data_IF_343662734548
#
_entry.id   IF_343662734548
#
_cell.length_a   1.000
_cell.length_b   1.000
_cell.length_c   1.000
_cell.angle_alpha   90.00
_cell.angle_beta   90.00
_cell.angle_gamma   90.00
#
_symmetry.space_group_name_H-M   'P 1'
#
loop_
_entity.id
_entity.type
_entity.pdbx_description
1 polymer ?
#
# COMPACT_ATOMS: atom_id res chain seq x y z
N UNK A 1 -0.98 33.38 -7.02
CA UNK A 1 -1.95 32.41 -7.18
C UNK A 1 -2.03 31.17 -6.51
N UNK A 2 -2.86 30.42 -6.63
CA UNK A 2 -3.46 29.35 -5.39
C UNK A 2 -2.30 28.25 -6.28
N UNK A 3 -2.38 27.04 -5.07
CA UNK A 3 -1.79 25.86 -5.76
C UNK A 3 -2.79 25.57 -6.69
N UNK A 4 -3.68 25.28 -6.51
CA UNK A 4 -4.83 25.20 -7.26
C UNK A 4 -5.28 25.68 -8.62
N UNK A 5 -5.06 27.04 -8.97
CA UNK A 5 -5.19 27.38 -10.43
C UNK A 5 -3.50 27.02 -10.93
N UNK A 6 -2.57 26.81 -10.09
CA UNK A 6 -1.33 26.80 -10.62
C UNK A 6 -1.60 24.86 -11.07
N UNK A 7 -1.89 23.93 -10.80
CA UNK A 7 -1.87 23.23 -11.34
C UNK A 7 -3.24 22.32 -11.92
N UNK A 8 -3.95 23.33 -12.47
CA UNK A 8 -4.69 23.29 -13.13
C UNK A 8 -4.33 24.03 -14.88
N UNK A 9 -3.58 25.07 -14.38
CA UNK A 9 -3.15 25.45 -15.42
C UNK A 9 -1.79 24.84 -16.45
N UNK A 10 -1.11 24.01 -15.20
CA UNK A 10 -0.18 22.56 -15.83
C UNK A 10 -0.90 21.61 -16.80
N UNK A 11 -2.20 21.25 -15.89
CA UNK A 11 -3.06 20.54 -17.24
C UNK A 11 -3.55 20.89 -17.97
N UNK A 12 -3.97 22.00 -18.16
CA UNK A 12 -4.24 22.84 -19.39
C UNK A 12 -2.92 22.36 -20.47
N UNK A 13 -1.99 23.20 -20.09
CA UNK A 13 -0.70 23.13 -20.63
C UNK A 13 -0.23 21.83 -20.81
N UNK A 14 -0.21 21.10 -20.67
CA UNK A 14 -0.04 19.71 -21.00
C UNK A 14 -0.85 19.10 -22.12
N UNK A 15 -2.34 19.43 -22.34
CA UNK A 15 -3.48 19.13 -22.64
C UNK A 15 -3.81 17.95 -22.70
N UNK A 16 -3.88 17.67 -21.14
CA UNK A 16 -4.27 16.21 -20.38
C UNK A 16 -5.86 16.56 -20.18
N UNK A 17 -6.14 15.30 -19.95
CA UNK A 17 -7.64 14.96 -19.50
C UNK A 17 -7.82 15.91 -18.10
N UNK A 18 -9.41 16.84 -17.62
CA UNK A 18 -9.45 17.44 -17.09
C UNK A 18 -9.93 16.22 -16.01
N UNK A 19 -9.29 16.40 -14.53
CA UNK A 19 -9.66 15.56 -13.39
C UNK A 19 -11.85 15.82 -13.36
N UNK A 20 -11.65 14.18 -12.32
CA UNK A 20 -13.40 14.18 -12.40
C UNK A 20 -13.64 15.65 -10.84
N UNK A 21 -12.59 15.36 -10.05
CA UNK A 21 -12.48 15.96 -9.14
C UNK A 21 -11.37 16.62 -8.66
N UNK A 22 -11.16 17.52 -7.38
CA UNK A 22 -9.89 17.23 -6.35
C UNK A 22 -10.29 17.03 -4.97
N UNK A 23 -9.57 17.19 -4.13
CA UNK A 23 -9.84 17.28 -2.69
C UNK A 23 -8.22 17.82 -2.15
N UNK A 24 -9.04 19.02 -1.27
CA UNK A 24 -8.23 19.70 -0.28
C UNK A 24 -7.94 18.88 1.03
N UNK A 25 -6.65 18.62 0.96
CA UNK A 25 -6.23 17.03 2.42
C UNK A 25 -6.38 17.86 3.76
N UNK A 26 -6.44 19.65 3.76
CA UNK A 26 -6.24 20.05 5.20
C UNK A 26 -4.94 19.85 5.92
N UNK A 27 -3.99 19.87 5.07
CA UNK A 27 -2.62 20.37 5.46
C UNK A 27 -1.83 21.29 4.35
N UNK A 28 -2.52 21.63 3.72
CA UNK A 28 -2.18 22.22 2.09
C UNK A 28 -1.64 21.50 1.04
N UNK A 29 -1.76 19.93 0.93
CA UNK A 29 -1.85 19.20 -0.31
C UNK A 29 -2.92 19.31 -1.16
N UNK A 30 -3.05 18.94 -2.25
CA UNK A 30 -4.30 18.66 -3.20
C UNK A 30 -4.11 17.46 -3.89
N UNK A 31 -5.36 16.51 -4.06
CA UNK A 31 -5.28 15.07 -4.30
C UNK A 31 -6.58 15.75 -5.95
N UNK A 32 -5.85 14.85 -6.55
CA UNK A 32 -6.17 15.31 -8.41
C UNK A 32 -7.00 13.52 -8.42
N UNK A 33 -7.89 13.97 -9.14
CA UNK A 33 -8.73 12.24 -9.06
C UNK A 33 -9.44 12.16 -10.63
N UNK A 34 -8.98 10.81 -11.42
CA UNK A 34 -9.86 10.58 -12.88
C UNK A 34 -10.54 9.54 -12.36
N UNK A 35 -11.69 9.64 -12.29
CA UNK A 35 -12.43 8.65 -12.25
C UNK A 35 -13.20 7.63 -12.97
N UNK A 36 -13.04 6.67 -12.95
CA UNK A 36 -13.04 5.25 -14.34
C UNK A 36 -13.92 4.16 -13.61
N UNK A 37 -15.19 3.58 -14.50
CA UNK A 37 -15.79 2.36 -13.81
C UNK A 37 -14.97 1.13 -13.39
N UNK A 38 -15.43 0.55 -12.50
CA UNK A 38 -14.23 -0.20 -11.77
C UNK A 38 -13.60 -1.16 -13.24
N UNK A 39 -13.06 -1.94 -12.95
CA UNK A 39 -12.52 -3.10 -13.92
C UNK A 39 -12.22 -4.10 -13.20
N UNK A 40 -11.88 -5.36 -13.68
CA UNK A 40 -11.18 -6.68 -12.75
C UNK A 40 -9.40 -6.15 -13.18
N UNK A 41 -9.15 -6.05 -11.61
CA UNK A 41 -7.15 -5.43 -11.88
C UNK A 41 -6.33 -6.90 -12.27
N UNK A 42 -6.70 -7.29 -13.24
CA UNK A 42 -5.38 -7.92 -14.08
C UNK A 42 -3.92 -7.67 -13.86
N UNK A 43 -3.09 -8.45 -13.90
CA UNK A 43 -1.97 -7.67 -13.95
C UNK A 43 -1.40 -6.46 -14.90
N UNK A 44 -1.79 -6.75 -16.64
CA UNK A 44 -1.95 -6.28 -17.35
C UNK A 44 -2.38 -5.16 -17.55
N UNK A 45 -3.54 -4.81 -16.68
CA UNK A 45 -4.00 -3.40 -16.55
C UNK A 45 -3.59 -2.75 -15.63
N UNK A 46 -2.71 -3.61 -14.56
CA UNK A 46 -2.29 -2.79 -13.46
C UNK A 46 -1.24 -2.15 -14.12
N UNK A 47 -0.30 -2.45 -14.83
CA UNK A 47 0.55 -2.18 -15.78
C UNK A 47 0.17 -0.80 -16.55
N UNK A 48 -1.27 -1.06 -17.12
CA UNK A 48 -1.57 -0.24 -18.06
C UNK A 48 -2.18 1.25 -16.94
N UNK A 49 -2.59 0.85 -15.84
CA UNK A 49 -2.48 1.88 -14.68
C UNK A 49 -1.36 2.67 -14.18
N UNK A 50 -0.46 1.79 -13.73
CA UNK A 50 0.82 2.51 -13.92
C UNK A 50 1.16 3.64 -14.73
N UNK A 51 0.97 3.23 -15.89
CA UNK A 51 1.37 3.75 -17.48
C UNK A 51 0.44 5.14 -17.25
N UNK A 52 -0.76 5.22 -17.02
CA UNK A 52 -1.73 6.69 -16.88
C UNK A 52 -1.24 7.32 -15.88
N UNK A 53 -0.83 6.66 -14.61
CA UNK A 53 -0.45 7.53 -13.24
C UNK A 53 0.71 8.43 -13.60
N UNK A 54 1.73 7.67 -14.61
CA UNK A 54 3.12 7.87 -14.81
C UNK A 54 3.06 9.27 -16.07
N UNK A 55 2.00 9.15 -16.75
CA UNK A 55 1.67 10.15 -18.00
C UNK A 55 1.09 11.44 -17.11
N UNK A 56 0.27 11.17 -15.95
CA UNK A 56 -0.49 12.56 -15.66
C UNK A 56 0.74 13.15 -14.56
N UNK A 57 1.22 12.13 -13.42
CA UNK A 57 2.27 12.66 -13.04
C UNK A 57 3.48 13.32 -13.53
N UNK A 58 3.85 12.67 -14.40
CA UNK A 58 4.96 13.69 -15.41
C UNK A 58 4.79 15.13 -15.80
N UNK A 59 3.42 15.09 -16.15
CA UNK A 59 2.90 16.19 -17.06
C UNK A 59 2.61 17.55 -15.91
N UNK A 60 2.89 17.17 -13.94
CA UNK A 60 3.00 18.28 -13.18
C UNK A 60 4.35 18.08 -12.80
N UNK A 61 4.80 19.14 -13.40
CA UNK A 61 6.46 19.55 -12.99
C UNK A 61 6.70 19.95 -11.52
N UNK A 62 5.57 20.11 -10.45
CA UNK A 62 5.73 20.72 -9.49
C UNK A 62 5.20 22.08 -9.49
N UNK A 63 5.98 22.97 -8.27
CA UNK A 63 5.89 24.45 -8.50
C UNK A 63 6.95 24.48 -6.98
N UNK A 64 7.20 25.74 -6.59
CA UNK A 64 7.91 26.07 -5.64
C UNK A 64 7.39 25.49 -4.19
N UNK A 65 5.99 25.49 -4.13
CA UNK A 65 5.45 25.07 -2.64
C UNK A 65 4.96 23.51 -2.36
N UNK A 66 5.00 22.95 -3.95
CA UNK A 66 4.42 21.42 -3.81
C UNK A 66 5.47 20.63 -4.84
N UNK A 67 4.87 19.43 -4.97
CA UNK A 67 5.69 18.12 -5.77
C UNK A 67 4.62 17.58 -5.53
N UNK A 68 4.55 16.32 -6.66
CA UNK A 68 3.95 15.29 -6.90
C UNK A 68 4.44 14.18 -5.87
N UNK A 69 3.66 13.62 -4.80
CA UNK A 69 4.38 12.36 -4.27
C UNK A 69 3.98 10.92 -4.80
N UNK A 70 4.99 10.77 -5.41
CA UNK A 70 5.17 9.28 -6.49
C UNK A 70 4.63 7.99 -5.66
N UNK A 71 4.93 7.90 -4.80
CA UNK A 71 4.71 6.63 -4.02
C UNK A 71 3.34 6.82 -3.59
N UNK A 72 2.41 7.61 -3.46
CA UNK A 72 0.79 7.78 -2.95
C UNK A 72 0.35 7.72 -4.65
N UNK A 73 1.02 8.38 -5.78
CA UNK A 73 0.59 8.66 -7.22
C UNK A 73 0.68 7.27 -7.48
N UNK A 74 1.20 6.08 -7.14
CA UNK A 74 1.54 4.88 -8.25
C UNK A 74 1.15 3.50 -7.45
N UNK A 75 0.71 4.27 -6.00
CA UNK A 75 0.15 2.89 -5.56
C UNK A 75 -1.48 2.40 -5.63
N UNK A 76 -1.84 1.08 -6.38
CA UNK A 76 -3.06 0.96 -6.64
C UNK A 76 -4.40 0.93 -5.88
N UNK A 77 -3.47 0.66 -4.82
CA UNK A 77 -4.46 -0.05 -3.37
C UNK A 77 -4.65 1.07 -1.86
N UNK A 78 -3.99 2.38 -2.61
CA UNK A 78 -4.02 3.37 -1.11
C UNK A 78 -5.20 4.09 -0.63
N UNK A 79 -5.36 4.20 0.47
CA UNK A 79 -7.26 4.97 1.07
C UNK A 79 -6.94 6.46 0.80
N UNK A 80 -8.13 6.44 0.13
CA UNK A 80 -8.44 7.97 -0.21
C UNK A 80 -8.56 8.70 1.39
N UNK A 81 -8.86 10.08 0.89
CA UNK A 81 -8.97 10.99 2.10
C UNK A 81 -10.52 11.22 1.93
N UNK A 82 -11.28 10.63 3.22
CA UNK A 82 -13.16 11.23 2.80
C UNK A 82 -13.19 12.65 2.92
N UNK A 83 -13.92 13.30 2.17
CA UNK A 83 -14.41 14.68 2.11
C UNK A 83 -15.26 14.87 3.29
N UNK A 84 -15.22 15.82 4.20
CA UNK A 84 -16.02 16.05 5.32
C UNK A 84 -15.21 15.71 6.56
N UNK A 85 -13.94 15.04 6.42
CA UNK A 85 -13.31 14.79 7.45
C UNK A 85 -12.31 15.64 8.15
N UNK A 86 -12.34 15.82 9.36
CA UNK A 86 -10.74 16.29 10.00
C UNK A 86 -9.79 15.90 9.97
N UNK A 87 -8.62 16.37 9.32
CA UNK A 87 -7.41 16.25 8.79
C UNK A 87 -6.83 15.71 10.54
N UNK A 88 -6.32 14.53 11.13
CA UNK A 88 -5.86 14.49 12.64
C UNK A 88 -5.23 15.41 13.20
N UNK A 89 -3.74 15.79 12.59
CA UNK A 89 -3.16 16.93 12.73
C UNK A 89 -3.40 17.95 12.61
N UNK A 90 -3.92 18.71 11.24
CA UNK A 90 -3.70 20.47 11.48
C UNK A 90 -5.24 20.56 11.90
N UNK A 91 -6.35 19.57 12.47
CA UNK A 91 -7.59 19.87 13.14
C UNK A 91 -8.65 20.49 11.38
N UNK A 92 -7.93 20.74 10.31
CA UNK A 92 -8.86 21.50 9.06
C UNK A 92 -9.87 20.18 8.33
N UNK A 93 -10.63 21.13 7.51
CA UNK A 93 -11.40 20.02 7.35
C UNK A 93 -11.25 19.80 5.63
N UNK A 94 -11.08 18.25 5.30
CA UNK A 94 -11.01 17.74 4.09
C UNK A 94 -12.06 18.21 3.18
N UNK A 95 -11.59 19.18 2.07
CA UNK A 95 -12.62 19.78 0.99
C UNK A 95 -12.49 19.32 -0.03
N UNK A 96 -13.75 18.68 -0.95
CA UNK A 96 -14.04 18.06 -2.19
C UNK A 96 -14.69 18.56 -2.88
N UNK A 97 -14.19 18.86 -4.36
CA UNK A 97 -14.86 19.45 -5.56
C UNK A 97 -15.15 18.53 -6.60
N UNK A 98 -16.50 18.20 -6.85
CA UNK A 98 -16.37 17.03 -7.93
C UNK A 98 -17.28 17.58 -8.91
N UNK A 99 -17.08 17.37 -10.09
CA UNK A 99 -17.74 18.29 -11.18
C UNK A 99 -17.27 18.59 -12.85
N UNK A 100 -16.11 17.61 -12.56
CA UNK A 100 -15.33 16.55 -13.80
C UNK A 100 -16.03 16.07 -14.82
N UNK A 101 -15.53 15.60 -16.04
CA UNK A 101 -15.89 13.99 -16.31
C UNK A 101 -15.45 12.86 -15.93
N UNK A 102 -16.52 11.76 -16.31
CA UNK A 102 -15.99 10.42 -15.50
C UNK A 102 -15.78 9.75 -17.22
N UNK A 103 -14.59 8.63 -16.89
CA UNK A 103 -14.19 7.82 -17.44
C UNK A 103 -14.24 6.66 -17.92
N UNK A 104 -14.18 5.60 -19.10
CA UNK A 104 -14.07 4.60 -18.77
C UNK A 104 -12.78 4.12 -18.89
N UNK A 105 -11.99 3.15 -18.21
CA UNK A 105 -10.57 2.86 -17.87
C UNK A 105 -9.74 2.74 -19.01
N UNK A 106 -10.51 2.40 -20.63
CA UNK A 106 -9.74 2.74 -21.68
C UNK A 106 -9.74 3.96 -22.55
N UNK A 107 -10.84 4.49 -22.36
CA UNK A 107 -11.16 6.07 -22.98
C UNK A 107 -9.82 6.58 -21.78
N UNK A 108 -9.55 6.64 -20.89
CA UNK A 108 -8.22 7.26 -20.02
C UNK A 108 -7.15 7.28 -20.46
N UNK A 109 -7.11 5.97 -21.05
CA UNK A 109 -5.78 5.63 -21.64
C UNK A 109 -5.62 5.82 -22.80
N UNK A 110 -6.47 5.95 -23.60
CA UNK A 110 -6.74 6.68 -24.94
C UNK A 110 -6.30 8.16 -25.05
N UNK A 111 -6.66 8.99 -24.05
CA UNK A 111 -6.46 10.39 -23.82
C UNK A 111 -5.28 10.57 -23.75
N UNK A 112 -4.45 10.23 -22.76
CA UNK A 112 -3.16 9.76 -22.86
C UNK A 112 -2.42 9.19 -23.45
N UNK A 113 -2.43 8.38 -24.49
CA UNK A 113 -1.86 8.09 -25.52
C UNK A 113 -1.16 6.76 -24.83
N UNK A 114 -1.65 6.13 -23.66
CA UNK A 114 -1.42 4.74 -23.45
C UNK A 114 -1.84 3.46 -24.09
N UNK A 115 -0.89 3.15 -24.05
CA UNK A 115 -1.18 1.68 -25.39
C UNK A 115 -2.22 0.84 -24.43
N UNK A 116 -3.57 0.67 -24.94
CA UNK A 116 -4.47 -0.18 -24.38
C UNK A 116 -4.28 -2.07 -24.96
N UNK A 117 -3.60 -2.48 -25.03
CA UNK A 117 -3.14 -4.08 -25.32
C UNK A 117 -4.18 -5.13 -24.52
N UNK A 118 -5.00 -5.15 -24.68
CA UNK A 118 -5.19 -6.58 -23.46
C UNK A 118 -4.07 -8.03 -24.49
N UNK A 119 -3.91 -8.72 -23.54
CA UNK A 119 -3.11 -9.95 -24.03
C UNK A 119 -4.34 -10.79 -24.47
N UNK A 120 -3.62 -10.99 -25.42
CA UNK A 120 -4.54 -11.93 -26.15
C UNK A 120 -4.53 -13.59 -26.10
N UNK A 121 -5.71 -13.95 -25.58
CA UNK A 121 -5.50 -15.72 -25.19
C UNK A 121 -5.12 -15.85 -25.87
N UNK A 122 -3.81 -16.49 -26.09
CA UNK A 122 -3.77 -17.37 -26.98
C UNK A 122 -3.79 -18.90 -26.38
N UNK A 123 -5.22 -19.39 -27.38
CA UNK A 123 -5.99 -20.56 -26.95
C UNK A 123 -4.57 -21.59 -27.10
N UNK A 124 -3.74 -21.93 -26.47
CA UNK A 124 -3.01 -22.95 -26.23
C UNK A 124 -4.14 -24.25 -26.64
N UNK A 125 -4.10 -24.82 -27.90
CA UNK A 125 -3.98 -26.14 -27.89
C UNK A 125 -3.14 -27.19 -27.88
N UNK A 126 -2.73 -27.09 -26.19
CA UNK A 126 -1.48 -27.98 -25.92
C UNK A 126 -2.04 -29.34 -25.63
N UNK A 127 -2.13 -29.86 -26.32
CA UNK A 127 -2.51 -31.90 -26.31
C UNK A 127 -1.14 -31.95 -25.18
N UNK A 128 -1.21 -31.95 -24.36
CA UNK A 128 -0.10 -32.45 -23.44
C UNK A 128 -0.76 -33.73 -22.45
N UNK A 129 -0.61 -34.79 -22.96
CA UNK A 129 -1.38 -35.34 -22.20
C UNK A 129 -1.18 -35.85 -20.99
N UNK A 130 -2.56 -35.64 -20.40
CA UNK A 130 -2.70 -35.60 -18.81
C UNK A 130 -2.07 -37.10 -18.32
N UNK A 131 -1.37 -37.69 -17.77
CA UNK A 131 -1.35 -38.63 -17.29
C UNK A 131 -2.48 -38.54 -16.19
N UNK A 132 -3.50 -40.05 -15.87
CA UNK A 132 -4.43 -39.65 -14.85
C UNK A 132 -4.19 -39.57 -13.51
N UNK A 133 -4.30 -38.37 -12.62
CA UNK A 133 -3.93 -38.35 -11.54
C UNK A 133 -5.13 -39.03 -10.48
N UNK A 134 -5.12 -40.06 -10.49
CA UNK A 134 -6.32 -40.22 -9.56
C UNK A 134 -7.29 -39.66 -8.48
N UNK A 135 -8.58 -39.16 -9.41
CA UNK A 135 -9.65 -38.40 -8.52
C UNK A 135 -9.88 -38.70 -7.10
N UNK A 136 -9.50 -38.40 -5.83
CA UNK A 136 -10.15 -38.64 -4.60
C UNK A 136 -11.19 -37.72 -4.78
N UNK A 137 -12.65 -38.54 -5.14
CA UNK A 137 -13.80 -38.30 -5.25
C UNK A 137 -13.90 -37.30 -3.29
N UNK A 138 -14.35 -36.19 -3.52
CA UNK A 138 -14.45 -35.94 -2.33
C UNK A 138 -15.86 -35.17 -2.34
N UNK A 139 -16.68 -36.05 -1.60
CA UNK A 139 -18.26 -36.12 -1.82
C UNK A 139 -18.30 -34.15 -0.99
N UNK A 140 -19.19 -33.46 -1.68
CA UNK A 140 -19.80 -32.34 -1.08
C UNK A 140 -21.22 -32.64 0.10
N UNK A 141 -20.52 -32.60 1.18
CA UNK A 141 -21.71 -32.68 2.47
C UNK A 141 -21.37 -30.69 2.44
N UNK A 142 -23.34 -30.65 2.13
CA UNK A 142 -23.45 -29.11 2.21
C UNK A 142 -23.34 -29.37 3.69
N UNK A 143 -22.56 -28.22 4.15
CA UNK A 143 -22.90 -27.72 5.55
C UNK A 143 -21.22 -26.62 5.94
N UNK A 144 -22.52 -25.37 5.91
CA UNK A 144 -21.53 -24.17 6.86
C UNK A 144 -20.80 -22.95 6.36
N UNK A 145 -21.60 -22.14 6.23
CA UNK A 145 -21.03 -20.82 5.96
C UNK A 145 -19.30 -20.43 5.91
N UNK A 146 -18.82 -20.65 4.48
CA UNK A 146 -17.54 -20.81 4.45
C UNK A 146 -16.94 -19.44 4.10
N UNK A 147 -15.84 -18.32 4.79
CA UNK A 147 -15.10 -17.39 5.06
C UNK A 147 -14.50 -17.37 4.11
N UNK A 148 -14.56 -16.23 3.42
CA UNK A 148 -13.61 -15.66 2.38
C UNK A 148 -11.82 -15.70 3.05
N UNK A 149 -11.29 -16.89 2.46
CA UNK A 149 -9.44 -16.61 2.86
C UNK A 149 -8.95 -15.87 1.73
N UNK A 150 -8.84 -14.73 2.16
CA UNK A 150 -7.87 -13.62 1.24
C UNK A 150 -7.83 -12.28 2.35
N UNK A 151 -7.80 -12.30 3.06
CA UNK A 151 -7.73 -11.21 4.11
C UNK A 151 -6.49 -11.81 5.18
N UNK A 152 -5.17 -11.53 5.06
CA UNK A 152 -4.28 -11.60 5.96
C UNK A 152 -4.61 -10.65 7.41
N UNK A 153 -5.18 -11.17 8.62
CA UNK A 153 -5.41 -9.97 9.91
C UNK A 153 -3.71 -9.43 10.16
N UNK A 154 -3.68 -8.08 10.72
CA UNK A 154 -3.05 -7.74 11.19
C UNK A 154 -1.43 -8.63 11.85
N UNK A 155 -2.28 -9.01 12.77
CA UNK A 155 -1.45 -10.05 13.52
C UNK A 155 -1.09 -11.56 12.72
N UNK A 156 -1.11 -11.85 11.71
CA UNK A 156 -0.86 -12.77 10.82
C UNK A 156 0.09 -12.19 10.25
N UNK A 157 0.02 -10.82 9.65
CA UNK A 157 1.33 -10.02 8.71
C UNK A 157 2.34 -9.95 9.86
N UNK A 158 2.27 -9.15 10.88
CA UNK A 158 3.52 -9.34 11.85
C UNK A 158 3.94 -10.54 12.35
N UNK A 159 3.06 -11.51 12.54
CA UNK A 159 3.82 -12.70 12.65
C UNK A 159 4.76 -13.07 11.12
N UNK A 160 4.54 -13.07 10.26
CA UNK A 160 5.25 -13.38 9.35
C UNK A 160 6.14 -12.38 8.91
N UNK A 161 5.98 -10.81 9.53
CA UNK A 161 7.68 -10.24 9.48
C UNK A 161 8.46 -10.60 10.49
N UNK A 162 7.99 -10.89 11.92
CA UNK A 162 8.92 -11.84 13.10
C UNK A 162 9.40 -12.99 12.82
N UNK A 163 8.59 -14.28 12.28
CA UNK A 163 9.56 -15.46 11.86
C UNK A 163 10.40 -15.09 10.55
N UNK A 164 9.89 -14.24 9.81
CA UNK A 164 11.02 -13.95 8.82
C UNK A 164 12.27 -13.31 9.03
N UNK A 165 12.17 -12.03 9.84
CA UNK A 165 13.15 -11.15 10.44
C UNK A 165 13.91 -11.91 11.26
N UNK A 166 13.42 -13.05 12.12
CA UNK A 166 14.33 -13.43 12.94
C UNK A 166 15.29 -14.83 12.64
N UNK A 167 14.66 -15.08 11.31
CA UNK A 167 14.95 -16.56 10.74
C UNK A 167 16.08 -15.89 10.03
N UNK A 168 16.10 -14.53 9.09
CA UNK A 168 17.50 -14.16 8.74
C UNK A 168 18.60 -13.94 9.59
N UNK A 169 18.30 -13.01 10.70
CA UNK A 169 18.88 -12.99 11.75
C UNK A 169 19.57 -13.85 12.58
N UNK A 170 19.44 -14.75 12.40
CA UNK A 170 19.75 -16.29 13.65
C UNK A 170 20.31 -17.04 12.26
N UNK A 171 20.71 -16.87 11.19
CA UNK A 171 21.59 -17.14 9.85
C UNK A 171 22.87 -16.32 10.04
N UNK A 172 22.61 -14.84 9.65
CA UNK A 172 23.34 -14.13 9.21
C UNK A 172 23.90 -12.86 10.19
N UNK A 173 23.01 -13.16 11.46
CA UNK A 173 23.77 -12.27 12.67
C UNK A 173 23.32 -11.16 12.45
N UNK A 174 23.25 -10.23 13.76
CA UNK A 174 22.52 -8.50 13.13
C UNK A 174 23.56 -7.77 12.71
N UNK A 175 23.33 -6.97 11.74
CA UNK A 175 24.23 -6.41 11.12
C UNK A 175 24.62 -4.97 11.99
N UNK A 176 26.14 -4.70 11.91
CA UNK A 176 26.45 -3.84 12.31
C UNK A 176 26.08 -2.17 11.85
N UNK A 177 25.53 -1.40 13.18
CA UNK A 177 25.04 -0.14 13.17
C UNK A 177 23.01 -0.12 12.47
N UNK A 178 22.51 -2.14 12.88
CA UNK A 178 21.37 -2.24 12.64
C UNK A 178 20.32 -2.89 14.40
N UNK A 179 20.98 -2.41 14.71
CA UNK A 179 20.90 -3.43 16.15
C UNK A 179 19.46 -2.44 16.91
N UNK A 180 19.71 -1.14 16.79
CA UNK A 180 18.28 -0.50 17.19
C UNK A 180 17.13 -0.86 16.63
N UNK A 181 17.40 -0.66 14.61
CA UNK A 181 16.09 -1.17 14.23
C UNK A 181 15.63 -2.21 14.46
N UNK A 182 16.08 -3.17 14.63
CA UNK A 182 15.92 -4.99 14.47
C UNK A 182 15.40 -5.00 16.03
N UNK A 183 15.80 -4.50 17.29
CA UNK A 183 15.08 -4.38 18.59
C UNK A 183 13.68 -3.96 18.14
N UNK A 184 13.71 -2.57 17.28
CA UNK A 184 12.28 -1.79 17.73
C UNK A 184 11.24 -2.46 16.55
N UNK A 185 11.70 -3.21 15.74
CA UNK A 185 10.55 -3.87 14.70
C UNK A 185 10.49 -5.54 15.19
N UNK A 186 10.94 -6.51 15.45
CA UNK A 186 10.94 -7.22 16.49
C UNK A 186 9.99 -7.11 17.74
N UNK A 187 10.10 -6.05 18.46
CA UNK A 187 9.62 -5.32 19.19
C UNK A 187 7.75 -5.07 19.02
N UNK A 188 7.47 -4.28 18.12
CA UNK A 188 6.82 -4.07 17.51
C UNK A 188 5.51 -5.20 16.91
N UNK A 189 6.97 -6.26 16.38
CA UNK A 189 5.86 -7.57 15.67
C UNK A 189 5.56 -8.32 17.01
N UNK A 190 5.99 -8.18 18.13
CA UNK A 190 5.74 -8.92 19.39
C UNK A 190 4.43 -8.18 20.10
N UNK A 191 4.50 -6.78 20.12
CA UNK A 191 3.04 -6.32 20.54
C UNK A 191 1.69 -6.73 19.52
N UNK A 192 2.06 -6.75 18.22
CA UNK A 192 0.99 -7.36 17.67
C UNK A 192 0.72 -9.26 17.68
N UNK A 193 1.22 -9.61 18.28
CA UNK A 193 0.93 -11.19 18.06
C UNK A 193 0.72 -11.40 19.49
N UNK A 194 1.30 -10.77 20.43
CA UNK A 194 1.11 -10.93 22.02
C UNK A 194 -0.26 -10.35 22.66
N UNK A 195 -0.65 -10.87 23.48
CA UNK A 195 -2.04 -10.27 24.48
C UNK A 195 -1.51 -8.95 25.12
N UNK A 196 -0.58 -9.26 25.67
CA UNK A 196 0.19 -8.06 27.17
C UNK A 196 1.25 -7.69 26.38
N UNK A 197 1.86 -6.53 27.24
CA UNK A 197 2.89 -5.53 27.18
C UNK A 197 4.05 -5.82 27.53
N UNK A 198 3.76 -6.61 28.83
CA UNK A 198 4.30 -7.45 29.49
C UNK A 198 5.29 -8.54 28.86
N UNK A 199 4.34 -9.18 27.77
CA UNK A 199 4.73 -10.46 27.47
C UNK A 199 5.78 -10.04 26.62
N UNK A 200 4.99 -9.51 25.62
CA UNK A 200 5.81 -8.55 24.58
C UNK A 200 7.58 -8.32 24.92
N UNK A 201 7.50 -7.42 25.70
CA UNK A 201 8.78 -6.59 26.54
C UNK A 201 9.81 -8.15 27.09
N UNK A 202 8.91 -8.90 27.70
CA UNK A 202 9.95 -10.49 28.46
C UNK A 202 10.58 -10.91 27.22
N UNK A 203 9.72 -10.86 26.02
CA UNK A 203 10.16 -11.67 24.84
C UNK A 203 11.13 -11.21 23.87
N UNK A 204 10.97 -9.51 23.71
CA UNK A 204 12.36 -8.64 23.21
C UNK A 204 13.59 -8.79 24.65
N UNK A 205 13.69 -8.46 25.51
CA UNK A 205 14.50 -9.04 26.38
C UNK A 205 15.36 -10.29 26.27
N UNK A 206 14.80 -11.19 26.34
CA UNK A 206 15.19 -12.52 25.96
C UNK A 206 15.66 -12.50 24.27
N UNK A 207 15.63 -12.01 23.10
CA UNK A 207 15.80 -11.37 21.55
C UNK A 207 16.93 -10.71 21.97
N UNK A 208 16.98 -9.72 22.87
CA UNK A 208 18.63 -9.40 22.75
C UNK A 208 19.54 -9.74 23.41
N UNK A 209 19.10 -10.47 24.62
CA UNK A 209 20.22 -11.32 25.31
C UNK A 209 20.69 -12.55 24.08
N UNK A 210 19.87 -13.35 23.34
CA UNK A 210 20.59 -13.94 22.48
C UNK A 210 20.66 -13.47 21.38
N UNK A 211 20.27 -12.33 20.53
CA UNK A 211 20.70 -12.11 19.15
C UNK A 211 21.39 -10.71 19.16
N UNK A 212 20.60 -10.13 19.60
CA UNK A 212 20.75 -8.09 19.46
C UNK A 212 22.10 -7.46 19.99
N UNK A 213 22.50 -8.19 21.31
CA UNK A 213 23.27 -7.62 22.46
C UNK A 213 23.21 -5.98 22.24
N UNK A 214 21.87 -5.44 22.92
CA UNK A 214 22.70 -4.22 22.97
C UNK A 214 22.11 -4.42 24.46
N UNK A 215 23.12 -3.20 25.06
CA UNK A 215 22.99 -2.74 26.61
C UNK A 215 21.34 -2.43 26.81
N UNK A 216 20.91 -3.19 27.84
CA UNK A 216 19.75 -3.58 29.01
C UNK A 216 19.38 -2.07 28.73
N UNK A 217 19.46 -1.01 29.56
CA UNK A 217 19.27 0.50 29.30
C UNK A 217 18.91 1.31 28.09
N UNK A 218 19.71 0.91 27.54
CA UNK A 218 19.84 1.18 25.57
C UNK A 218 18.12 0.63 25.22
N UNK A 219 17.81 -0.31 25.22
CA UNK A 219 17.01 -1.23 24.96
C UNK A 219 15.78 -1.03 25.70
N UNK A 220 15.41 -0.81 26.95
CA UNK A 220 14.83 -0.04 27.55
C UNK A 220 14.41 1.84 27.09
N UNK A 221 15.04 2.40 26.86
CA UNK A 221 15.17 4.36 26.51
C UNK A 221 14.76 3.86 25.44
N UNK A 222 15.19 2.78 23.82
CA UNK A 222 14.96 3.19 22.86
C UNK A 222 13.19 2.84 22.30
N UNK A 223 13.07 1.37 23.41
CA UNK A 223 11.84 1.08 23.26
C UNK A 223 10.60 1.84 23.71
N UNK A 224 11.10 3.00 24.38
CA UNK A 224 10.08 3.57 25.59
C UNK A 224 9.44 3.99 24.89
N UNK A 225 9.22 4.74 23.63
CA UNK A 225 7.60 5.28 22.83
C UNK A 225 7.08 4.23 21.73
N UNK A 226 7.68 2.59 21.90
CA UNK A 226 6.93 2.44 21.59
C UNK A 226 6.39 1.12 22.64
N UNK A 227 6.45 1.16 23.75
CA UNK A 227 5.61 0.84 24.81
C UNK A 227 4.55 2.02 25.13
N UNK A 228 4.69 2.99 24.92
CA UNK A 228 3.65 3.97 25.10
C UNK A 228 2.26 4.30 24.46
N UNK A 229 2.88 3.52 23.22
CA UNK A 229 2.10 4.12 21.82
C UNK A 229 1.10 3.11 21.37
N UNK A 230 1.36 2.29 21.91
CA UNK A 230 0.02 1.07 21.40
C UNK A 230 -0.58 0.41 22.25
#
# INVERSE_FOLDING_TARGET
LTIISEVFAQIAKAGLPEPTGYILSGTGGIHLYWIYAGVEAYKWRVDIWRNITTKLGKALTGGELWHVDWGASRDPARVMRMIGTYHGKSGRLTQGFVGGPFYSFAGLAQALNVSYKQPVQTVANSTVAVLPKRKTTVVVSQSGKGKVTGRHTIGQWWAKIYFHTLNHLRKTGVPEGKRDSTAFILYVALRHMKSSEEDAFQAILTLNDELIKLPQDQLIKYLSTARKTH
#
